data_IF_610753867857
#
_entry.id   IF_610753867857
#
_cell.length_a   1.000
_cell.length_b   1.000
_cell.length_c   1.000
_cell.angle_alpha   90.00
_cell.angle_beta   90.00
_cell.angle_gamma   90.00
#
_symmetry.space_group_name_H-M   'P 1'
#
loop_
_entity.id
_entity.type
_entity.pdbx_description
1 polymer ?
#
# COMPACT_ATOMS: atom_id res chain seq x y z
N UNK A 1 22.52 3.79 -3.80
CA UNK A 1 21.54 4.78 -4.43
C UNK A 1 22.45 6.18 -4.90
N UNK A 2 22.08 6.68 -6.13
CA UNK A 2 23.08 7.82 -6.61
C UNK A 2 22.06 9.07 -5.88
N UNK A 3 22.82 10.37 -5.51
CA UNK A 3 21.76 11.46 -5.47
C UNK A 3 20.77 11.56 -6.30
N UNK A 4 21.15 11.39 -7.19
CA UNK A 4 19.76 11.49 -8.52
C UNK A 4 18.61 10.73 -8.04
N UNK A 5 18.54 10.24 -7.73
CA UNK A 5 17.20 9.60 -7.34
C UNK A 5 16.36 10.11 -6.16
N UNK A 6 16.99 10.75 -5.15
CA UNK A 6 16.43 11.35 -3.43
C UNK A 6 15.31 12.20 -4.38
N UNK A 7 15.61 13.19 -5.47
CA UNK A 7 14.45 14.26 -5.66
C UNK A 7 13.36 13.22 -6.03
N UNK A 8 13.34 12.33 -6.97
CA UNK A 8 12.36 11.75 -7.60
C UNK A 8 11.57 10.67 -6.32
N UNK A 9 12.48 9.92 -5.39
CA UNK A 9 12.04 9.37 -4.17
C UNK A 9 10.83 10.24 -3.59
N UNK A 10 11.41 11.41 -3.21
CA UNK A 10 10.71 12.93 -2.31
C UNK A 10 9.58 12.86 -3.00
N UNK A 11 9.86 12.90 -4.79
CA UNK A 11 8.53 13.42 -5.23
C UNK A 11 7.71 12.21 -5.52
N UNK A 12 7.64 11.14 -5.73
CA UNK A 12 6.75 10.16 -6.04
C UNK A 12 6.30 9.82 -4.02
N UNK A 13 7.10 9.89 -3.31
CA UNK A 13 6.60 9.73 -1.83
C UNK A 13 5.62 11.21 -1.25
N UNK A 14 6.00 12.23 -2.17
CA UNK A 14 4.85 13.59 -1.77
C UNK A 14 3.54 13.27 -2.70
N UNK A 15 3.58 12.10 -3.66
CA UNK A 15 2.38 12.26 -4.69
C UNK A 15 1.67 11.07 -3.88
N UNK A 16 2.05 10.00 -2.84
CA UNK A 16 1.25 9.08 -2.24
C UNK A 16 0.75 9.69 -1.20
N UNK A 17 1.46 10.82 -0.55
CA UNK A 17 1.05 11.75 0.65
C UNK A 17 -0.35 12.70 0.49
N UNK A 18 -0.33 13.29 -1.07
CA UNK A 18 -1.16 13.78 -1.19
C UNK A 18 -2.38 13.57 -1.75
N UNK A 19 -2.38 12.51 -2.33
CA UNK A 19 -3.22 11.46 -3.03
C UNK A 19 -4.28 10.36 -1.50
N UNK A 20 -3.39 10.59 -0.66
CA UNK A 20 -4.22 9.78 0.97
C UNK A 20 -4.69 11.25 1.45
N UNK A 21 -4.10 12.01 1.60
CA UNK A 21 -4.94 13.20 1.83
C UNK A 21 -5.99 13.89 1.53
N UNK A 22 -5.65 14.10 0.22
CA UNK A 22 -6.82 14.50 -0.68
C UNK A 22 -8.31 13.63 -1.02
N UNK A 23 -7.91 11.75 -0.38
CA UNK A 23 -9.27 11.11 -0.56
C UNK A 23 -9.75 10.78 0.55
N UNK A 24 -8.53 11.20 2.05
CA UNK A 24 -9.25 11.19 3.13
C UNK A 24 -10.76 11.33 3.64
N UNK A 25 -11.46 11.85 3.38
CA UNK A 25 -13.21 12.22 3.15
C UNK A 25 -13.68 10.91 2.78
N UNK A 26 -13.28 9.83 1.81
CA UNK A 26 -13.60 8.98 1.48
C UNK A 26 -12.85 7.68 2.19
N UNK A 27 -13.77 7.11 3.03
CA UNK A 27 -13.19 5.93 4.29
C UNK A 27 -12.71 4.80 3.14
N UNK A 28 -12.22 4.05 2.97
CA UNK A 28 -10.93 3.26 2.17
C UNK A 28 -11.58 3.15 1.02
N UNK A 29 -11.65 4.35 0.79
CA UNK A 29 -11.05 4.13 -1.09
C UNK A 29 -9.57 5.14 -0.86
N UNK A 30 -8.88 4.36 -1.93
CA UNK A 30 -7.44 4.75 -1.99
C UNK A 30 -7.18 4.36 -3.38
N UNK A 31 -5.86 5.29 -3.54
CA UNK A 31 -5.35 4.96 -4.63
C UNK A 31 -3.70 4.43 -4.38
N UNK A 32 -3.34 4.13 -3.13
CA UNK A 32 -1.91 4.20 -2.35
C UNK A 32 -1.45 2.82 -3.00
N UNK A 33 -2.10 1.79 -3.32
CA UNK A 33 -2.02 0.41 -3.51
C UNK A 33 -1.70 -0.14 -5.20
N UNK A 34 -2.89 1.05 -5.74
CA UNK A 34 -2.71 1.03 -7.16
C UNK A 34 -1.31 1.88 -7.17
N UNK A 35 -1.14 2.94 -7.03
CA UNK A 35 0.57 3.72 -6.91
C UNK A 35 1.85 2.96 -6.94
N UNK A 36 1.90 2.28 -5.35
CA UNK A 36 2.72 0.61 -5.17
C UNK A 36 3.10 0.12 -5.96
N UNK A 37 2.06 -0.77 -6.79
CA UNK A 37 1.88 -1.20 -7.68
C UNK A 37 2.82 -0.69 -8.72
N UNK A 38 2.29 -0.30 -8.82
CA UNK A 38 2.81 0.89 -10.33
C UNK A 38 4.19 1.41 -10.12
N UNK A 39 4.55 1.75 -8.96
CA UNK A 39 5.72 2.03 -8.46
C UNK A 39 7.11 0.62 -8.44
N UNK A 40 6.18 -0.42 -7.98
CA UNK A 40 7.05 -1.42 -7.60
C UNK A 40 7.31 -2.19 -9.20
N UNK A 41 6.37 -1.89 -10.16
CA UNK A 41 6.71 -2.72 -11.95
C UNK A 41 7.87 -1.77 -12.25
N UNK A 42 8.14 -0.58 -11.94
CA UNK A 42 8.34 0.63 -12.70
C UNK A 42 9.89 0.75 -12.27
N UNK A 43 9.67 0.96 -10.72
CA UNK A 43 10.83 1.76 -10.34
C UNK A 43 11.76 0.34 -9.56
N UNK A 44 10.89 -0.96 -9.21
CA UNK A 44 11.58 -2.44 -8.51
C UNK A 44 12.26 -2.25 -7.03
N UNK A 45 13.59 -1.96 -7.09
CA UNK A 45 13.82 -1.53 -5.58
C UNK A 45 13.52 -0.25 -5.29
N UNK A 46 13.39 0.74 -5.63
CA UNK A 46 13.51 2.05 -5.34
C UNK A 46 12.24 2.49 -4.82
N UNK A 47 11.13 1.63 -5.22
CA UNK A 47 9.95 1.70 -4.42
C UNK A 47 10.38 1.50 -2.80
N UNK A 48 11.27 0.54 -2.43
CA UNK A 48 11.01 0.41 -1.46
C UNK A 48 11.57 1.82 0.14
N UNK A 49 12.63 2.83 -0.83
CA UNK A 49 12.66 3.84 -0.04
C UNK A 49 11.02 5.03 -0.21
N UNK A 50 10.81 5.15 -1.49
CA UNK A 50 9.57 5.38 -1.84
C UNK A 50 8.08 5.43 -0.53
N UNK A 51 8.03 4.08 0.06
CA UNK A 51 7.42 3.16 0.82
C UNK A 51 8.07 3.97 2.09
N UNK A 52 9.29 3.92 2.43
CA UNK A 52 9.48 4.09 3.73
C UNK A 52 9.64 5.96 3.99
N UNK A 53 9.47 6.61 3.01
CA UNK A 53 9.66 8.01 2.91
C UNK A 53 7.79 8.27 3.42
N UNK A 54 7.05 7.66 2.14
CA UNK A 54 5.36 7.66 2.70
C UNK A 54 5.04 7.58 3.93
N UNK A 55 5.87 6.68 4.82
CA UNK A 55 5.23 6.34 5.84
C UNK A 55 5.77 7.05 6.75
N UNK A 56 7.01 7.45 6.83
CA UNK A 56 7.37 8.33 7.67
C UNK A 56 6.61 10.01 7.92
N UNK A 57 6.31 10.06 6.44
CA UNK A 57 5.52 11.28 6.18
C UNK A 57 4.82 11.12 7.11
N UNK A 58 3.35 10.11 6.74
CA UNK A 58 2.41 9.80 7.35
C UNK A 58 2.69 9.80 8.77
N UNK A 59 3.79 9.47 9.68
CA UNK A 59 3.61 9.63 11.37
C UNK A 59 4.08 11.10 11.32
N UNK A 60 4.58 11.77 10.53
CA UNK A 60 4.61 13.32 10.57
C UNK A 60 3.30 13.47 10.82
N UNK A 61 2.52 13.75 10.08
CA UNK A 61 1.21 14.08 9.60
C UNK A 61 0.43 14.16 10.65
N UNK A 62 -0.29 12.59 10.74
CA UNK A 62 -0.94 12.45 11.54
C UNK A 62 -0.69 11.67 13.03
N UNK A 63 0.66 11.44 13.29
CA UNK A 63 1.62 10.91 14.77
C UNK A 63 1.80 9.32 14.33
N UNK A 64 2.52 9.60 15.39
CA UNK A 64 3.04 7.84 15.08
C UNK A 64 2.21 6.89 16.73
N UNK A 65 0.77 6.91 16.12
CA UNK A 65 0.07 5.56 16.63
C UNK A 65 -0.07 3.99 16.11
N UNK A 66 -0.87 2.99 16.65
CA UNK A 66 -0.83 2.05 16.72
C UNK A 66 -1.44 1.61 15.14
N UNK A 67 -1.52 2.46 14.44
CA UNK A 67 -2.05 2.35 13.08
C UNK A 67 -0.84 2.58 12.21
N UNK A 68 0.32 3.36 12.69
CA UNK A 68 1.22 3.45 12.06
C UNK A 68 2.38 2.86 11.40
N UNK A 69 2.06 1.52 13.38
CA UNK A 69 2.48 0.08 12.89
C UNK A 69 2.56 -0.65 12.26
N UNK A 70 0.92 -0.89 11.16
CA UNK A 70 0.44 -1.12 10.38
C UNK A 70 1.48 -1.16 8.82
N UNK A 71 1.42 0.38 8.78
CA UNK A 71 1.92 1.07 7.74
C UNK A 71 3.46 0.49 7.52
N UNK A 72 3.95 0.42 8.76
CA UNK A 72 5.93 -0.14 8.49
C UNK A 72 5.93 -1.51 7.54
N UNK A 73 4.59 -2.55 7.28
CA UNK A 73 4.66 -3.72 6.88
C UNK A 73 3.73 -3.85 5.81
N UNK A 74 2.18 -3.32 5.68
CA UNK A 74 1.75 -3.48 4.59
C UNK A 74 2.21 -3.18 3.42
N UNK A 75 2.70 -2.01 3.48
CA UNK A 75 2.81 -1.82 1.69
C UNK A 75 4.01 -2.83 1.11
N UNK A 76 5.33 -2.71 1.81
CA UNK A 76 6.34 -4.00 1.67
C UNK A 76 5.74 -5.30 1.19
N UNK A 77 4.35 -5.85 2.07
CA UNK A 77 3.90 -7.33 1.49
C UNK A 77 3.10 -6.83 -0.12
N UNK A 78 2.61 -5.72 -0.54
CA UNK A 78 1.95 -5.07 -1.50
C UNK A 78 3.27 -5.45 -2.73
N UNK A 79 4.21 -4.89 -2.10
CA UNK A 79 5.13 -4.62 -3.13
C UNK A 79 5.60 -6.11 -3.63
N UNK A 80 5.75 -6.67 -2.25
CA UNK A 80 6.29 -8.33 -2.55
C UNK A 80 5.10 -9.41 -3.31
N UNK A 81 4.24 -8.61 -3.26
CA UNK A 81 3.19 -9.62 -4.25
C UNK A 81 3.27 -9.21 -5.81
N UNK A 82 3.64 -7.51 -5.64
CA UNK A 82 3.63 -7.14 -7.25
C UNK A 82 5.00 -7.45 -7.82
N UNK A 83 5.93 -8.02 -7.16
CA UNK A 83 7.46 -8.30 -7.42
C UNK A 83 6.75 -10.14 -7.83
N UNK A 84 6.32 -10.90 -7.28
CA UNK A 84 5.80 -12.24 -8.03
C UNK A 84 5.17 -11.89 -8.87
N UNK A 85 4.08 -11.06 -8.96
CA UNK A 85 3.22 -10.94 -10.20
C UNK A 85 4.02 -10.00 -11.31
N UNK A 86 4.94 -9.67 -11.27
CA UNK A 86 5.53 -8.89 -12.47
C UNK A 86 5.73 -9.03 -13.56
N UNK A 87 5.72 -10.38 -14.41
CA UNK A 87 5.14 -10.95 -15.55
C UNK A 87 3.78 -10.27 -15.94
N UNK A 88 2.30 -10.40 -14.90
CA UNK A 88 1.52 -9.81 -15.62
C UNK A 88 1.33 -8.50 -16.42
N UNK A 89 0.48 -8.18 -17.26
CA UNK A 89 0.13 -7.74 -17.92
C UNK A 89 -0.77 -6.75 -18.33
N UNK A 90 -1.72 -7.80 -17.81
CA UNK A 90 -3.46 -7.47 -17.85
C UNK A 90 -4.02 -6.62 -16.91
N UNK A 91 -4.68 -5.74 -17.44
CA UNK A 91 -5.05 -4.50 -15.92
C UNK A 91 -6.27 -5.54 -15.50
N UNK A 92 -6.80 -6.25 -15.65
CA UNK A 92 -7.79 -7.48 -15.07
C UNK A 92 -7.07 -8.25 -13.88
N UNK A 93 -5.56 -8.55 -13.92
CA UNK A 93 -4.98 -8.87 -13.22
C UNK A 93 -4.31 -8.87 -12.14
N UNK A 94 -3.94 -7.30 -12.09
CA UNK A 94 -3.94 -5.88 -11.40
C UNK A 94 -5.09 -5.68 -10.43
N UNK A 95 -6.23 -5.36 -11.03
CA UNK A 95 -7.45 -5.50 -10.31
C UNK A 95 -7.72 -6.40 -9.57
N UNK A 96 -7.72 -7.48 -10.26
CA UNK A 96 -7.53 -8.73 -9.17
C UNK A 96 -6.63 -8.57 -7.79
N UNK A 97 -5.52 -8.83 -7.97
CA UNK A 97 -3.82 -8.40 -7.02
C UNK A 97 -4.57 -7.59 -6.10
N UNK A 98 -5.11 -6.08 -6.74
CA UNK A 98 -5.58 -4.96 -6.12
C UNK A 98 -6.90 -5.16 -5.20
N UNK A 99 -7.94 -5.42 -5.41
CA UNK A 99 -9.28 -5.95 -5.19
C UNK A 99 -9.02 -7.13 -3.76
N UNK A 100 -8.11 -8.41 -4.01
CA UNK A 100 -7.94 -9.24 -2.74
C UNK A 100 -7.13 -8.40 -1.69
N UNK A 101 -6.12 -7.80 -2.20
CA UNK A 101 -5.26 -7.22 -1.37
C UNK A 101 -5.81 -6.12 0.07
N UNK A 102 -6.59 -5.27 -0.89
CA UNK A 102 -7.71 -4.63 -0.46
C UNK A 102 -8.58 -5.26 1.01
N UNK A 103 -9.09 -6.67 0.25
CA UNK A 103 -10.10 -7.70 1.34
C UNK A 103 -9.39 -7.76 2.27
N UNK A 104 -7.87 -8.26 2.16
CA UNK A 104 -7.21 -8.91 3.14
C UNK A 104 -6.38 -7.58 4.24
N UNK A 105 -7.01 -6.82 4.10
CA UNK A 105 -5.93 -5.28 4.40
C UNK A 105 -6.44 -5.28 6.56
N UNK A 106 -7.08 -5.98 6.39
CA UNK A 106 -7.72 -5.86 8.16
C UNK A 106 -7.31 -6.87 8.58
N UNK A 107 -7.01 -7.65 7.77
CA UNK A 107 -6.45 -9.49 8.25
C UNK A 107 -4.76 -9.24 8.75
N UNK A 108 -4.58 -7.91 7.53
CA UNK A 108 -2.74 -7.97 8.21
C UNK A 108 -2.78 -6.69 9.05
N UNK A 109 -3.91 -5.97 9.50
CA UNK A 109 -3.82 -5.16 10.26
C UNK A 109 -4.29 -5.66 11.51
N UNK A 110 -4.08 -6.70 11.47
CA UNK A 110 -4.88 -7.53 12.83
C UNK A 110 -3.76 -8.08 13.73
N UNK A 111 -2.33 -8.35 12.94
CA UNK A 111 -1.16 -8.71 13.58
C UNK A 111 -0.89 -8.19 14.29
N UNK A 112 -0.50 -6.91 14.81
CA UNK A 112 -0.55 -5.96 15.93
C UNK A 112 -0.97 -6.19 17.08
N UNK A 113 -2.26 -6.63 16.57
CA UNK A 113 -3.19 -6.72 18.01
C UNK A 113 -3.45 -8.30 18.68
N UNK A 114 -2.97 -9.21 17.55
CA UNK A 114 -2.47 -10.77 18.26
C UNK A 114 -0.98 -10.45 19.27
N UNK A 115 -0.31 -9.53 19.00
CA UNK A 115 0.78 -9.27 19.88
C UNK A 115 0.41 -8.51 21.18
N UNK A 116 -0.44 -7.46 21.38
CA UNK A 116 -1.47 -6.48 22.21
C UNK A 116 -2.44 -7.91 23.15
N UNK A 117 -2.94 -8.59 22.29
CA UNK A 117 -3.72 -9.66 23.36
C UNK A 117 -3.21 -10.81 23.97
N UNK A 118 -1.62 -11.00 23.16
CA UNK A 118 -0.82 -12.15 23.98
C UNK A 118 -0.19 -11.22 25.37
N UNK A 119 -0.15 -10.29 25.46
CA UNK A 119 0.43 -9.49 26.73
C UNK A 119 -0.26 -10.22 28.01
N UNK A 120 -1.84 -10.21 27.70
CA UNK A 120 -2.78 -10.54 28.64
C UNK A 120 -1.97 -11.78 29.03
N UNK A 121 -1.37 -12.61 28.76
CA UNK A 121 -0.65 -13.90 29.37
C UNK A 121 -0.75 -15.36 28.48
N UNK A 122 -2.01 -15.09 27.49
CA UNK A 122 -2.54 -16.78 27.07
C UNK A 122 -2.30 -16.30 25.44
N UNK A 123 -2.13 -17.25 24.67
CA UNK A 123 -2.20 -17.76 22.98
C UNK A 123 -3.45 -17.08 22.61
N UNK A 124 -4.39 -18.34 23.17
CA UNK A 124 -5.86 -17.53 23.40
C UNK A 124 -6.50 -16.62 23.28
N UNK A 125 -6.13 -15.95 24.69
CA UNK A 125 -6.57 -14.00 24.19
C UNK A 125 -5.92 -13.29 23.03
N UNK A 126 -4.45 -13.80 22.58
CA UNK A 126 -3.87 -13.22 21.10
C UNK A 126 -4.50 -13.40 19.65
N UNK A 127 -5.20 -14.81 19.79
CA UNK A 127 -5.90 -15.03 18.62
C UNK A 127 -7.25 -14.51 19.08
N UNK A 128 -7.81 -14.07 20.29
CA UNK A 128 -9.49 -13.55 20.04
C UNK A 128 -9.31 -12.09 20.18
N UNK A 129 -8.37 -11.47 20.59
CA UNK A 129 -7.89 -9.99 20.13
C UNK A 129 -8.17 -9.74 18.43
N UNK A 130 -7.27 -10.35 17.88
CA UNK A 130 -6.39 -10.72 16.44
C UNK A 130 -7.84 -10.77 15.77
N UNK A 131 -8.65 -11.71 15.78
CA UNK A 131 -9.87 -12.05 15.14
C UNK A 131 -11.20 -11.33 15.28
N UNK A 132 -11.56 -10.93 16.62
CA UNK A 132 -12.54 -9.34 17.18
C UNK A 132 -11.75 -8.27 16.08
N UNK A 133 -10.77 -8.05 16.54
CA UNK A 133 -9.95 -6.87 15.28
C UNK A 133 -10.39 -6.93 14.05
N UNK A 134 -9.59 -7.75 13.33
CA UNK A 134 -10.53 -8.45 11.91
C UNK A 134 -12.16 -8.43 11.62
N UNK A 135 -12.85 -9.02 12.26
CA UNK A 135 -14.41 -9.19 12.19
C UNK A 135 -14.84 -7.95 11.85
N UNK A 136 -14.82 -6.77 13.45
CA UNK A 136 -15.07 -5.78 13.34
C UNK A 136 -14.81 -5.37 11.44
N UNK A 137 -13.48 -5.29 11.38
CA UNK A 137 -12.74 -4.25 10.27
C UNK A 137 -13.91 -4.92 8.48
N UNK A 138 -14.11 -6.29 8.41
CA UNK A 138 -14.98 -6.54 7.71
C UNK A 138 -15.32 -6.01 6.32
N UNK A 139 -16.53 -4.92 7.39
CA UNK A 139 -17.15 -3.94 6.21
C UNK A 139 -16.21 -2.79 5.30
N UNK A 140 -14.99 -2.63 6.10
CA UNK A 140 -14.71 -1.77 5.64
C UNK A 140 -13.64 -2.28 4.55
N UNK A 141 -12.89 -3.39 4.82
CA UNK A 141 -12.14 -4.65 4.25
C UNK A 141 -12.99 -4.78 2.54
N UNK A 142 -14.72 -4.64 3.17
CA UNK A 142 -15.16 -5.09 2.08
C UNK A 142 -15.18 -3.70 0.84
N UNK A 143 -15.49 -2.63 1.06
CA UNK A 143 -15.23 -1.31 1.06
C UNK A 143 -14.02 -0.94 0.27
N UNK A 144 -12.74 -1.71 0.99
CA UNK A 144 -11.83 -1.14 0.76
C UNK A 144 -11.09 -2.23 -0.88
N UNK A 145 -11.73 -3.34 -1.16
CA UNK A 145 -11.50 -4.29 -1.80
C UNK A 145 -11.87 -3.99 -3.33
N UNK A 146 -12.85 -3.66 -3.07
CA UNK A 146 -14.40 -3.40 -4.18
C UNK A 146 -13.58 -1.89 -4.62
N UNK A 147 -13.28 -0.92 -4.23
CA UNK A 147 -12.44 0.08 -4.19
C UNK A 147 -11.50 -0.10 -5.22
N UNK A 148 -10.82 -0.69 -4.46
CA UNK A 148 -9.29 -0.94 -5.05
C UNK A 148 -9.40 -1.89 -6.38
N UNK A 149 -10.66 -2.48 -6.58
CA UNK A 149 -10.33 -3.57 -7.92
C UNK A 149 -10.93 -2.10 -9.14
N UNK A 150 -11.85 -1.84 -8.53
CA UNK A 150 -12.39 -0.85 -9.58
C UNK A 150 -11.19 0.86 -10.33
N UNK A 151 -10.92 1.02 -9.33
CA UNK A 151 -9.37 1.80 -9.43
C UNK A 151 -8.63 1.16 -10.10
N UNK A 152 -8.30 0.02 -9.83
CA UNK A 152 -7.11 -0.32 -10.27
C UNK A 152 -7.75 -0.74 -12.42
N UNK A 153 -8.65 -1.70 -11.93
CA UNK A 153 -8.85 -1.65 -13.39
C UNK A 153 -9.19 -0.39 -14.52
N UNK A 154 -9.75 0.79 -13.82
CA UNK A 154 -9.75 1.82 -15.06
C UNK A 154 -8.30 2.31 -14.65
N UNK A 155 -7.65 2.47 -13.89
CA UNK A 155 -6.53 3.38 -13.95
C UNK A 155 -5.20 3.11 -13.93
N UNK A 156 -5.51 1.77 -13.47
CA UNK A 156 -3.66 1.03 -13.89
C UNK A 156 -2.94 1.45 -15.13
N UNK A 157 -3.28 0.72 -16.19
CA UNK A 157 -3.21 1.07 -17.54
C UNK A 157 -2.66 2.26 -17.94
N UNK A 158 -3.64 3.58 -17.89
CA UNK A 158 -3.46 5.10 -18.34
C UNK A 158 -2.43 5.36 -17.08
N UNK A 159 -2.09 5.32 -15.87
CA UNK A 159 -1.19 5.84 -14.71
C UNK A 159 0.21 4.88 -15.48
N UNK A 160 -0.08 3.39 -15.57
CA UNK A 160 1.22 2.86 -15.51
C UNK A 160 2.01 3.17 -17.00
N UNK A 161 1.31 3.30 -18.19
CA UNK A 161 1.74 4.33 -19.49
C UNK A 161 2.72 5.78 -19.22
N UNK A 162 1.72 6.82 -18.49
CA UNK A 162 2.25 7.63 -18.16
C UNK A 162 3.32 7.95 -18.00
N UNK A 163 3.13 7.15 -16.10
CA UNK A 163 4.91 7.22 -15.11
C UNK A 163 6.13 6.06 -15.95
N UNK A 164 6.06 5.30 -16.95
CA UNK A 164 6.82 4.33 -17.78
C UNK A 164 7.35 5.34 -19.01
N UNK A 165 6.14 6.29 -19.27
CA UNK A 165 6.99 6.97 -20.39
C UNK A 165 7.83 8.43 -19.76
N UNK A 166 7.19 8.74 -18.79
CA UNK A 166 8.18 9.69 -17.82
C UNK A 166 9.29 9.33 -17.57
N UNK A 167 9.61 7.81 -16.91
CA UNK A 167 10.85 7.63 -16.20
C UNK A 167 11.48 7.25 -17.57
N UNK A 168 11.15 7.04 -18.49
CA UNK A 168 12.20 6.99 -19.74
C UNK A 168 12.25 7.66 -20.61
N UNK A 169 11.55 9.07 -20.05
CA UNK A 169 11.93 10.01 -21.30
C UNK A 169 12.46 11.58 -20.19
N UNK A 170 12.60 11.06 -19.21
CA UNK A 170 14.21 11.55 -18.47
C UNK A 170 15.33 11.13 -17.77
N UNK A 171 15.64 9.84 -18.51
CA UNK A 171 16.48 9.24 -18.47
C UNK A 171 17.21 8.44 -17.15
N UNK A 172 16.14 8.14 -16.06
CA UNK A 172 15.75 8.41 -14.44
C UNK A 172 16.35 6.31 -14.63
N UNK A 173 17.05 5.55 -15.68
CA UNK A 173 17.54 4.30 -15.99
C UNK A 173 18.94 4.31 -15.44
N UNK A 174 19.13 4.97 -14.93
CA UNK A 174 21.17 4.98 -14.89
C UNK A 174 21.29 4.53 -13.29
#
# INVERSE_FOLDING_TARGET
>A
MTLRNIPLIGMLSAVLLTVQVGLAFLPNVELISLLIIIYTLILNKKTIYIIITFVLLQGLLYGFGLWWVNYLYVWFVLAIITRIFKKETSPISWALISGFYGLSFGALCSIPYFFIGLSNGTLESGFNTAFAYWINGIPFDLVHGISNFFIALVLFKPIYKLLDYLYKKFNIVQ
#
